data_IF_677074545896
#
_entry.id   IF_677074545896
#
_cell.length_a   1.000
_cell.length_b   1.000
_cell.length_c   1.000
_cell.angle_alpha   90.00
_cell.angle_beta   90.00
_cell.angle_gamma   90.00
#
_symmetry.space_group_name_H-M   'P 1'
#
loop_
_entity.id
_entity.type
_entity.pdbx_description
1 polymer ?
#
# COMPACT_ATOMS: atom_id res chain seq x y z
N UNK A 1 23.61 -3.71 8.00
CA UNK A 1 22.66 -2.84 7.55
C UNK A 1 21.77 -3.96 8.06
N UNK A 2 20.22 -3.47 8.59
CA UNK A 2 18.99 -3.68 8.61
C UNK A 2 18.07 -4.05 7.77
N UNK A 3 17.62 -5.69 7.22
CA UNK A 3 16.62 -5.55 5.91
C UNK A 3 15.16 -5.95 6.70
N UNK A 4 13.98 -5.41 6.02
CA UNK A 4 12.92 -4.78 6.51
C UNK A 4 12.02 -5.49 5.53
N UNK A 5 10.95 -6.39 5.74
CA UNK A 5 9.88 -6.49 4.63
C UNK A 5 8.98 -6.44 5.22
N UNK A 6 7.82 -5.86 4.04
CA UNK A 6 6.01 -5.51 4.68
C UNK A 6 5.63 -5.74 3.22
N UNK A 7 4.54 -5.50 3.71
CA UNK A 7 3.11 -6.16 2.32
C UNK A 7 2.57 -4.86 1.96
N UNK A 8 2.09 -4.59 1.18
CA UNK A 8 1.04 -3.10 0.73
C UNK A 8 -0.19 -3.96 0.16
N UNK A 9 -0.72 -3.01 -0.42
CA UNK A 9 -2.32 -2.90 -0.96
C UNK A 9 -2.60 -2.10 -1.78
N UNK A 10 -2.84 -2.12 -2.83
CA UNK A 10 -3.45 -0.85 -3.89
C UNK A 10 -5.11 -1.11 -3.89
N UNK A 11 -5.69 -0.90 -3.14
CA UNK A 11 -7.08 -0.85 -3.31
C UNK A 11 -8.04 0.07 -3.54
N UNK A 12 -8.78 -0.75 -4.76
CA UNK A 12 -9.62 -0.29 -5.52
C UNK A 12 -10.70 -0.44 -5.68
N UNK A 13 -11.60 0.46 -5.88
CA UNK A 13 -13.44 1.09 -5.54
C UNK A 13 -14.10 1.70 -6.72
N UNK A 14 -14.67 1.48 -7.85
CA UNK A 14 -15.34 2.16 -8.50
C UNK A 14 -14.12 3.44 -9.17
N UNK A 15 -13.37 2.36 -9.78
CA UNK A 15 -12.56 3.40 -11.07
C UNK A 15 -11.04 4.06 -9.94
N UNK A 16 -11.43 4.54 -8.48
CA UNK A 16 -10.42 5.03 -7.64
C UNK A 16 -10.05 4.29 -6.83
N UNK A 17 -8.93 4.66 -6.25
CA UNK A 17 -7.53 4.04 -5.46
C UNK A 17 -7.10 4.91 -4.33
N UNK A 18 -7.67 3.94 -2.87
CA UNK A 18 -7.28 4.74 -1.87
C UNK A 18 -5.79 5.10 -1.79
N UNK A 19 -5.31 6.27 -0.95
CA UNK A 19 -3.87 7.04 -0.42
C UNK A 19 -4.37 6.76 0.93
N UNK A 20 -3.04 6.96 1.60
CA UNK A 20 -2.94 7.45 2.95
C UNK A 20 -2.25 8.70 3.11
N UNK A 21 -2.28 9.28 4.04
CA UNK A 21 -1.11 10.68 4.16
C UNK A 21 -1.18 10.11 6.09
N UNK A 22 0.51 9.65 5.74
CA UNK A 22 0.93 9.51 6.98
C UNK A 22 1.14 10.90 7.63
N UNK A 23 1.02 10.33 9.05
CA UNK A 23 1.87 12.00 10.23
C UNK A 23 2.99 12.53 9.99
N UNK A 24 4.44 11.48 9.10
CA UNK A 24 5.24 12.14 8.66
C UNK A 24 5.17 12.81 7.01
N UNK A 25 3.63 13.11 6.77
CA UNK A 25 3.71 14.43 5.69
C UNK A 25 3.89 13.98 4.23
N UNK A 26 3.53 12.40 4.26
CA UNK A 26 3.64 11.69 2.47
C UNK A 26 2.60 10.82 2.44
N UNK A 27 1.96 10.99 0.97
CA UNK A 27 0.94 10.24 0.42
C UNK A 27 1.63 8.55 0.19
N UNK A 28 1.09 8.00 0.49
CA UNK A 28 1.43 6.54 0.23
C UNK A 28 0.12 5.45 0.16
N UNK A 29 0.36 4.34 -0.27
CA UNK A 29 -0.21 2.88 -0.28
C UNK A 29 -0.34 2.24 1.36
N UNK A 30 -1.38 1.92 1.34
CA UNK A 30 -1.55 0.98 2.68
C UNK A 30 -0.75 -0.21 2.79
N UNK A 31 0.48 -0.26 3.88
CA UNK A 31 1.42 -1.01 3.97
C UNK A 31 2.26 -1.26 5.04
N UNK A 32 2.14 -2.42 5.98
CA UNK A 32 3.21 -2.65 7.01
C UNK A 32 4.11 -3.69 6.93
N UNK A 33 4.72 -4.13 7.98
CA UNK A 33 5.40 -5.04 8.24
C UNK A 33 4.95 -5.95 8.03
N UNK A 34 5.40 -7.75 7.51
CA UNK A 34 5.23 -9.10 7.78
C UNK A 34 5.66 -9.67 9.12
N UNK A 35 4.46 -10.07 9.48
CA UNK A 35 5.00 -10.69 10.84
C UNK A 35 5.68 -12.29 11.10
N UNK A 36 6.37 -12.93 11.68
CA UNK A 36 7.25 -13.44 11.87
C UNK A 36 6.31 -14.85 11.29
N UNK A 37 6.67 -15.38 10.36
CA UNK A 37 5.31 -16.58 9.68
C UNK A 37 3.92 -16.34 9.48
N UNK A 38 4.04 -14.85 9.05
CA UNK A 38 3.35 -14.57 8.33
C UNK A 38 3.29 -14.35 6.85
N UNK A 39 2.06 -15.14 5.88
CA UNK A 39 2.08 -14.95 4.61
C UNK A 39 2.25 -13.44 4.02
N UNK A 40 3.08 -13.09 2.99
CA UNK A 40 2.92 -11.70 2.57
C UNK A 40 1.31 -11.14 2.66
N UNK A 41 0.31 -12.25 1.95
CA UNK A 41 -0.85 -11.86 1.34
C UNK A 41 -1.84 -11.32 2.61
N UNK A 42 -1.44 -12.39 3.42
CA UNK A 42 -1.98 -12.03 5.35
C UNK A 42 -1.53 -10.92 5.58
N UNK A 43 -0.49 -10.42 6.07
CA UNK A 43 -0.16 -8.95 6.37
C UNK A 43 -0.56 -8.18 5.50
N UNK A 44 -0.28 -7.75 4.20
CA UNK A 44 -1.56 -6.66 3.38
C UNK A 44 -2.45 -6.66 3.82
N UNK A 45 -3.43 -7.75 3.90
CA UNK A 45 -4.91 -7.63 3.96
C UNK A 45 -4.64 -7.11 5.53
N UNK A 46 -3.97 -7.36 6.49
CA UNK A 46 -4.32 -7.11 8.19
C UNK A 46 -3.63 -5.70 8.47
N UNK A 47 -2.71 -5.23 7.77
CA UNK A 47 -2.26 -4.04 7.46
C UNK A 47 -3.24 -2.82 6.73
N UNK A 48 -3.73 -3.41 5.75
CA UNK A 48 -5.39 -2.19 5.72
C UNK A 48 -6.08 -2.27 6.47
N UNK A 49 -6.65 -3.61 6.86
CA UNK A 49 -7.80 -3.34 8.20
C UNK A 49 -7.09 -2.79 9.36
N UNK A 50 -5.93 -2.70 9.56
CA UNK A 50 -5.18 -1.96 11.09
C UNK A 50 -4.85 -0.34 10.92
N UNK A 51 -4.46 -0.05 9.63
CA UNK A 51 -4.15 1.25 9.10
C UNK A 51 -5.67 1.77 8.62
N UNK A 52 -6.94 1.33 8.10
CA UNK A 52 -8.00 2.03 7.46
C UNK A 52 -9.37 1.78 7.98
N UNK A 53 -9.41 0.34 8.81
CA UNK A 53 -10.90 -0.46 9.19
C UNK A 53 -11.31 -1.32 7.67
N UNK A 54 -11.00 -1.44 7.21
CA UNK A 54 -11.25 -1.70 5.42
C UNK A 54 -10.77 -3.42 5.74
N UNK A 55 -11.76 -4.10 5.43
CA UNK A 55 -11.71 -5.67 5.18
C UNK A 55 -11.70 -5.56 3.21
N UNK A 56 -10.52 -6.41 2.96
CA UNK A 56 -10.29 -6.23 1.65
C UNK A 56 -10.66 -8.17 0.85
N UNK A 57 -10.64 -8.34 -0.52
CA UNK A 57 -10.08 -9.62 -1.21
C UNK A 57 -9.44 -9.40 -2.16
N UNK A 58 -8.13 -10.55 -2.32
CA UNK A 58 -7.34 -9.60 -2.90
C UNK A 58 -7.80 -10.37 -4.42
N UNK A 59 -7.12 -9.52 -5.35
CA UNK A 59 -7.74 -10.31 -6.78
C UNK A 59 -6.55 -10.63 -7.30
N UNK A 60 -6.95 -11.88 -7.94
CA UNK A 60 -5.55 -12.72 -7.90
C UNK A 60 -5.61 -12.33 -9.09
N UNK A 61 -3.94 -12.50 -9.69
CA UNK A 61 -3.09 -12.67 -11.08
C UNK A 61 -1.72 -11.18 -10.75
N UNK A 62 -2.23 -10.63 -9.61
CA UNK A 62 -1.40 -9.00 -9.73
C UNK A 62 -0.54 -9.51 -8.50
N UNK A 63 1.06 -9.18 -8.05
CA UNK A 63 1.58 -9.38 -7.54
C UNK A 63 3.33 -8.40 -8.09
N UNK A 64 3.44 -7.11 -7.05
CA UNK A 64 4.56 -6.74 -7.77
C UNK A 64 5.84 -6.26 -6.72
N UNK A 65 7.08 -6.19 -6.47
CA UNK A 65 7.82 -5.97 -5.47
C UNK A 65 8.73 -4.89 -5.24
N UNK A 66 8.54 -3.68 -4.93
CA UNK A 66 9.74 -2.95 -4.64
C UNK A 66 10.74 -3.02 -3.67
N UNK A 67 11.49 -2.05 -3.99
CA UNK A 67 12.81 -2.30 -3.01
C UNK A 67 13.64 -0.66 -2.84
N UNK A 68 13.75 -0.54 -1.86
CA UNK A 68 14.45 0.73 -1.99
C UNK A 68 15.66 1.30 0.19
N UNK A 69 16.05 1.74 -0.04
CA UNK A 69 16.76 2.11 1.23
C UNK A 69 15.87 2.98 2.20
N UNK A 70 16.09 4.09 3.00
CA UNK A 70 15.83 4.50 4.15
C UNK A 70 17.26 4.77 5.64
N UNK A 71 17.08 5.52 6.02
CA UNK A 71 17.75 6.44 7.42
C UNK A 71 16.42 5.74 8.51
N UNK A 72 16.78 4.70 9.55
CA UNK A 72 16.37 5.08 10.86
C UNK A 72 17.34 5.09 11.88
N UNK A 73 16.97 5.49 12.29
CA UNK A 73 18.16 5.85 13.75
C UNK A 73 19.26 6.05 13.87
N UNK A 74 19.90 6.66 12.36
CA UNK A 74 20.99 6.68 11.81
C UNK A 74 21.25 5.23 10.79
N UNK A 75 20.94 4.25 10.99
CA UNK A 75 21.20 3.18 10.55
C UNK A 75 20.28 2.68 9.15
N UNK A 76 21.36 2.32 7.86
CA UNK A 76 20.78 2.24 6.70
C UNK A 76 19.39 1.10 6.97
N UNK A 77 18.59 1.06 6.20
CA UNK A 77 17.73 -0.01 6.19
C UNK A 77 17.09 -0.22 4.95
N UNK A 78 17.60 -1.18 4.35
CA UNK A 78 17.02 -1.86 3.08
C UNK A 78 15.63 -2.97 2.99
N UNK A 79 14.54 -2.40 2.44
CA UNK A 79 12.84 -2.58 2.43
C UNK A 79 12.93 -3.11 1.14
N UNK A 80 11.92 -4.30 1.48
CA UNK A 80 11.17 -5.07 0.49
C UNK A 80 10.09 -4.73 1.05
N UNK A 81 9.35 -4.36 -0.28
CA UNK A 81 7.97 -4.37 0.13
C UNK A 81 7.24 -5.23 -1.17
N UNK A 82 6.36 -6.45 -0.34
CA UNK A 82 5.40 -6.87 -1.47
C UNK A 82 3.77 -6.24 -1.83
N UNK A 83 3.64 -6.13 -3.14
CA UNK A 83 2.11 -5.10 -3.16
C UNK A 83 1.33 -6.45 -3.84
N UNK A 84 0.17 -6.01 -3.70
CA UNK A 84 -1.60 -6.67 -4.06
C UNK A 84 -2.17 -5.81 -4.35
N UNK A 85 -3.28 -6.09 -6.00
CA UNK A 85 -4.47 -4.92 -5.56
C UNK A 85 -5.75 -6.21 -4.49
N UNK A 86 -6.58 -5.38 -4.07
CA UNK A 86 -7.59 -5.73 -3.36
C UNK A 86 -8.95 -4.87 -3.39
N UNK A 87 -9.89 -5.25 -3.55
CA UNK A 87 -11.49 -4.85 -3.70
C UNK A 87 -11.60 -4.69 -2.32
N UNK A 88 -12.09 -3.65 -1.46
CA UNK A 88 -12.73 -3.58 0.07
C UNK A 88 -13.94 -4.07 -0.28
N UNK A 89 -14.54 -5.09 1.29
CA UNK A 89 -15.31 -5.42 1.44
C UNK A 89 -16.78 -4.88 2.37
N UNK A 90 -15.73 -3.42 2.77
CA UNK A 90 -16.66 -2.40 3.70
C UNK A 90 -16.31 -0.63 3.10
N UNK A 91 -16.70 -0.36 3.12
CA UNK A 91 -16.73 1.07 2.75
C UNK A 91 -16.43 2.39 3.49
N UNK A 92 -16.75 2.32 5.07
CA UNK A 92 -15.94 3.18 6.12
C UNK A 92 -14.53 3.14 6.16
N UNK A 93 -13.87 3.70 5.98
CA UNK A 93 -12.34 4.16 6.56
C UNK A 93 -12.28 5.01 7.75
N UNK A 94 -11.64 4.50 9.14
CA UNK A 94 -10.96 4.68 9.91
C UNK A 94 -9.95 4.11 10.60
N UNK A 95 -9.34 5.60 10.01
CA UNK A 95 -7.81 5.94 9.87
C UNK A 95 -7.25 5.08 11.65
N UNK A 96 -5.56 4.36 11.62
CA UNK A 96 -5.27 4.48 12.77
C UNK A 96 -4.18 5.41 12.97
N UNK A 97 -3.92 5.94 14.32
CA UNK A 97 -2.78 6.91 14.72
C UNK A 97 -1.46 7.03 13.83
N UNK A 98 -1.24 6.06 12.94
CA UNK A 98 -0.01 6.19 11.78
C UNK A 98 -0.24 7.33 11.13
N UNK A 99 -1.94 7.65 10.91
CA UNK A 99 -2.48 8.46 9.55
C UNK A 99 -3.15 9.59 9.54
N UNK A 100 -3.27 10.71 9.06
CA UNK A 100 -3.84 12.06 9.20
C UNK A 100 -4.93 11.87 8.36
N UNK A 101 -4.88 11.09 7.09
CA UNK A 101 -5.75 11.50 5.87
C UNK A 101 -5.77 10.50 5.20
N UNK A 102 -7.32 10.43 4.33
CA UNK A 102 -7.42 9.47 3.19
C UNK A 102 -8.06 10.11 1.86
N UNK A 103 -7.45 9.93 0.86
CA UNK A 103 -8.50 9.55 -0.17
C UNK A 103 -8.93 8.89 -1.43
N UNK A 104 -9.82 8.84 -1.54
CA UNK A 104 -10.12 8.29 -3.15
C UNK A 104 -10.01 8.73 -4.03
N UNK A 105 -9.24 8.65 -5.15
CA UNK A 105 -8.29 9.00 -6.13
C UNK A 105 -8.68 8.60 -7.51
N UNK A 106 -9.13 9.15 -8.92
CA UNK A 106 -9.04 8.43 -10.01
C UNK A 106 -7.54 7.86 -9.85
N UNK A 107 -7.05 7.13 -11.26
CA UNK A 107 -5.98 6.66 -11.05
C UNK A 107 -4.52 7.81 -11.23
N UNK A 108 -5.18 8.45 -12.26
CA UNK A 108 -4.22 9.28 -12.25
C UNK A 108 -3.52 10.45 -11.69
N UNK A 109 -4.79 11.49 -10.70
CA UNK A 109 -4.12 12.01 -9.63
C UNK A 109 -4.17 11.01 -8.76
N UNK A 110 -4.00 9.60 -8.21
CA UNK A 110 -2.87 9.34 -7.23
C UNK A 110 -2.04 8.37 -7.69
N UNK A 111 -1.46 9.05 -8.62
CA UNK A 111 -0.10 8.86 -9.36
C UNK A 111 0.63 10.06 -8.98
N UNK A 112 -0.09 10.96 -9.31
CA UNK A 112 0.41 12.64 -9.25
C UNK A 112 0.25 12.78 -7.98
N UNK A 113 -0.51 12.44 -6.61
CA UNK A 113 -0.83 12.81 -5.30
C UNK A 113 0.54 12.14 -4.45
N UNK A 114 0.42 10.77 -5.07
CA UNK A 114 1.32 9.48 -4.24
C UNK A 114 2.88 10.05 -4.71
N UNK A 115 3.59 10.20 -2.90
CA UNK A 115 4.79 11.18 -2.75
C UNK A 115 6.19 10.50 -3.15
N UNK A 116 6.29 9.09 -2.95
CA UNK A 116 7.49 8.53 -3.70
C UNK A 116 7.15 7.77 -4.94
N UNK A 117 8.45 7.75 -5.98
CA UNK A 117 8.52 7.12 -7.29
C UNK A 117 7.94 5.69 -7.03
N UNK A 118 8.77 5.09 -6.16
CA UNK A 118 8.27 3.51 -5.93
C UNK A 118 6.85 3.21 -5.52
N UNK A 119 6.29 4.13 -5.40
CA UNK A 119 4.64 4.10 -4.98
C UNK A 119 4.10 4.48 -6.12
N UNK A 120 4.41 5.21 -7.05
CA UNK A 120 3.87 5.86 -7.76
C UNK A 120 3.91 4.33 -9.19
N UNK A 121 5.03 3.37 -9.54
CA UNK A 121 5.32 2.68 -10.01
C UNK A 121 4.48 1.62 -9.96
N UNK A 122 4.57 1.19 -8.42
CA UNK A 122 3.18 -0.06 -8.06
C UNK A 122 1.55 0.55 -8.30
N UNK A 123 1.33 1.47 -8.65
CA UNK A 123 -0.38 2.14 -9.07
C UNK A 123 -0.42 2.02 -10.80
N UNK A 124 1.02 2.42 -11.41
CA UNK A 124 1.27 2.28 -12.90
C UNK A 124 1.04 1.06 -13.58
N UNK A 125 1.85 -0.05 -12.50
CA UNK A 125 1.83 -1.39 -12.80
C UNK A 125 0.76 -2.52 -12.48
N UNK A 126 -0.10 -1.96 -11.31
CA UNK A 126 -1.75 -2.15 -10.88
C UNK A 126 -2.74 -1.90 -12.01
N UNK A 127 -2.78 -0.42 -12.37
CA UNK A 127 -4.06 0.00 -13.46
C UNK A 127 -3.80 -0.78 -14.95
N UNK A 128 -2.18 -0.98 -15.32
CA UNK A 128 -1.71 -1.50 -16.38
C UNK A 128 -2.29 -3.10 -16.24
N UNK A 129 -2.50 -3.51 -15.13
CA UNK A 129 -2.82 -4.92 -15.20
C UNK A 129 -4.64 -5.07 -15.06
N UNK A 130 -5.23 -4.51 -14.40
CA UNK A 130 -6.82 -4.10 -14.26
C UNK A 130 -7.03 -3.86 -16.24
N UNK A 131 -5.96 -2.63 -16.19
CA UNK A 131 -6.46 -2.50 -18.16
C UNK A 131 -6.60 -3.95 -19.07
N UNK A 132 -5.96 -4.67 -18.40
CA UNK A 132 -5.64 -5.66 -19.33
C UNK A 132 -6.84 -7.38 -19.17
N UNK A 133 -7.95 -7.08 -18.27
CA UNK A 133 -8.79 -7.67 -17.98
C UNK A 133 -9.64 -7.71 -18.26
#
# INVERSE_FOLDING_TARGET
MIRERSAGVVVVRNGKVLLLLYCAGHWDLPKGNIERGEEPRAAALRELFEETGLRGVIIEGFHTRIHYFYKKQGKLVSKDVDFYIARPLNSKVKLSYEHKDFAWLDWDDAIEKATYKSAKEVLIRARKFLEKR
#
